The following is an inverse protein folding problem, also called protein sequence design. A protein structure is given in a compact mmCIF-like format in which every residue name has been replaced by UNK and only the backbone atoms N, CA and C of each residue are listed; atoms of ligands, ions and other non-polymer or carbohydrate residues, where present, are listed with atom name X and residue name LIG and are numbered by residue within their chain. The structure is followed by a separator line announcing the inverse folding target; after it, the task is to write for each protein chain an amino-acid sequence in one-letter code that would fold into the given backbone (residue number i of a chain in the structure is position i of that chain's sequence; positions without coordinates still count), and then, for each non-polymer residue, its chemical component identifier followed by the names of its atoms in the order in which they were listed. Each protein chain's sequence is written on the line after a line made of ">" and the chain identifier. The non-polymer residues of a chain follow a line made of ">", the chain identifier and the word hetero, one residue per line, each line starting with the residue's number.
data_IF_666039046522
#
_entry.id   IF_666039046522
#
_cell.length_a   1.000
_cell.length_b   1.000
_cell.length_c   1.000
_cell.angle_alpha   90.00
_cell.angle_beta   90.00
_cell.angle_gamma   90.00
#
_symmetry.space_group_name_H-M   'P 1'
#
loop_
_entity.id
_entity.type
_entity.pdbx_description
1 polymer ?
#
# COMPACT_ATOMS: atom_id res chain seq x y z
N UNK A 1 -28.28 22.48 4.04
CA UNK A 1 -26.93 21.82 3.69
C UNK A 1 -27.04 20.35 4.50
N UNK A 2 -27.66 19.71 4.62
CA UNK A 2 -28.20 18.58 5.20
C UNK A 2 -28.18 17.35 3.84
N UNK A 3 -28.59 17.52 2.39
CA UNK A 3 -28.57 16.66 2.11
C UNK A 3 -27.23 15.79 1.08
N UNK A 4 -26.96 16.56 0.73
CA UNK A 4 -25.41 17.12 0.04
C UNK A 4 -24.34 15.73 0.75
N UNK A 5 -24.36 15.98 2.04
CA UNK A 5 -23.84 14.93 2.86
C UNK A 5 -23.57 13.46 3.01
N UNK A 6 -24.67 12.98 2.89
CA UNK A 6 -25.11 11.91 2.86
C UNK A 6 -25.18 11.03 1.90
N UNK A 7 -24.95 11.78 0.90
CA UNK A 7 -24.83 11.00 -0.44
C UNK A 7 -23.45 10.64 -0.93
N UNK A 8 -22.13 11.10 0.12
CA UNK A 8 -20.93 10.56 -0.31
C UNK A 8 -20.53 9.52 0.95
N UNK A 9 -20.59 8.49 1.83
CA UNK A 9 -20.62 7.72 2.70
C UNK A 9 -20.60 6.31 2.27
N UNK A 10 -18.88 5.79 2.05
CA UNK A 10 -18.74 4.58 1.66
C UNK A 10 -19.24 3.61 2.63
N UNK A 11 -19.34 2.30 2.06
CA UNK A 11 -18.88 1.26 3.17
C UNK A 11 -17.70 0.89 4.10
N UNK A 12 -18.03 0.81 5.22
CA UNK A 12 -16.38 -0.06 6.22
C UNK A 12 -15.55 -0.66 5.21
N UNK A 13 -16.12 -1.82 4.37
CA UNK A 13 -15.40 -2.92 3.89
C UNK A 13 -15.01 -2.19 2.36
N UNK A 14 -15.14 -1.07 2.07
CA UNK A 14 -14.53 -0.15 0.66
C UNK A 14 -13.54 0.29 1.40
N UNK A 15 -13.28 0.92 2.66
CA UNK A 15 -12.00 1.27 2.69
C UNK A 15 -11.02 0.23 3.02
N UNK A 16 -11.25 -0.87 3.91
CA UNK A 16 -10.33 -1.68 3.52
C UNK A 16 -9.97 -2.38 2.30
N UNK A 17 -10.62 -2.43 0.78
CA UNK A 17 -10.18 -2.66 0.07
C UNK A 17 -9.40 -1.55 -0.82
N UNK A 18 -9.61 -0.40 -0.65
CA UNK A 18 -8.95 0.10 -0.53
C UNK A 18 -7.39 0.44 -0.62
N UNK A 19 -7.62 0.44 1.29
CA UNK A 19 -5.65 0.18 1.73
C UNK A 19 -5.09 -0.95 1.61
N UNK A 20 -5.59 -2.00 1.28
CA UNK A 20 -5.64 -3.21 0.53
C UNK A 20 -4.64 -3.28 -0.81
N UNK A 21 -5.07 -3.00 -1.53
CA UNK A 21 -5.33 -2.56 -3.12
C UNK A 21 -3.66 -1.66 -2.93
N UNK A 22 -3.51 -0.40 -1.82
CA UNK A 22 -2.61 0.51 -1.95
C UNK A 22 -1.37 0.31 -1.24
N UNK A 23 -1.81 -0.66 -0.27
CA UNK A 23 -0.30 -1.58 0.22
C UNK A 23 -0.19 -2.19 -0.52
N UNK A 24 -0.61 -3.00 -1.37
CA UNK A 24 0.00 -4.18 -2.27
C UNK A 24 0.60 -4.09 -3.35
N UNK A 25 0.12 -2.94 -4.13
CA UNK A 25 0.68 -2.30 -5.43
C UNK A 25 2.34 -1.79 -4.93
N UNK A 26 1.75 -1.02 -3.61
CA UNK A 26 3.00 0.08 -3.22
C UNK A 26 4.89 -0.97 -2.70
N UNK A 27 4.20 -2.04 -2.43
CA UNK A 27 4.84 -3.26 -2.12
C UNK A 27 5.48 -4.15 -3.36
N UNK A 28 4.59 -4.43 -4.14
CA UNK A 28 4.90 -4.95 -5.51
C UNK A 28 5.95 -3.94 -6.82
N UNK A 29 5.81 -3.15 -6.55
CA UNK A 29 6.66 -2.16 -7.28
C UNK A 29 8.02 -1.55 -5.86
N UNK A 30 7.70 -1.58 -4.97
CA UNK A 30 9.19 -1.60 -4.34
C UNK A 30 10.54 -2.72 -3.87
N UNK A 31 9.75 -4.09 -4.11
CA UNK A 31 10.35 -5.34 -4.10
C UNK A 31 11.25 -5.47 -5.38
N UNK A 32 10.94 -4.97 -6.90
CA UNK A 32 11.23 -4.62 -7.75
C UNK A 32 12.59 -3.81 -7.55
N UNK A 33 12.49 -2.76 -7.22
CA UNK A 33 13.20 -1.55 -6.85
C UNK A 33 14.58 -2.79 -5.79
N UNK A 34 14.22 -3.17 -4.70
CA UNK A 34 15.01 -3.72 -3.52
C UNK A 34 15.75 -4.80 -4.35
N UNK A 35 14.98 -5.59 -5.16
CA UNK A 35 15.74 -7.04 -5.37
C UNK A 35 16.87 -6.94 -6.52
N UNK A 36 17.33 -5.94 -6.77
CA UNK A 36 18.63 -5.56 -7.68
C UNK A 36 19.95 -6.05 -7.02
N UNK A 37 19.52 -6.00 -5.63
CA UNK A 37 20.97 -6.19 -5.06
C UNK A 37 20.80 -7.40 -3.93
N UNK A 38 20.05 -7.92 -3.29
CA UNK A 38 20.22 -9.21 -2.40
C UNK A 38 18.57 -9.06 -1.80
N UNK A 39 17.59 -10.19 -2.31
CA UNK A 39 16.93 -10.72 -1.69
C UNK A 39 16.73 -11.86 -1.14
N UNK A 40 17.94 -11.59 -0.23
CA UNK A 40 17.73 -13.00 0.95
C UNK A 40 16.91 -13.17 2.05
N UNK A 41 16.95 -13.69 2.86
CA UNK A 41 16.26 -14.08 4.31
C UNK A 41 15.89 -12.91 5.17
N UNK A 42 17.35 -11.86 4.87
CA UNK A 42 17.10 -10.63 5.78
C UNK A 42 16.11 -9.58 5.16
N UNK A 43 15.16 -9.57 3.64
CA UNK A 43 14.35 -9.02 3.55
C UNK A 43 13.28 -9.36 4.65
N UNK A 44 13.05 -10.71 4.77
CA UNK A 44 11.54 -11.49 5.20
C UNK A 44 12.11 -10.42 6.82
N UNK A 45 12.91 -10.73 7.09
CA UNK A 45 13.19 -10.07 8.79
C UNK A 45 12.89 -8.54 8.67
N UNK A 46 13.95 -7.90 7.45
CA UNK A 46 13.30 -6.79 7.26
C UNK A 46 11.84 -6.52 7.40
N UNK A 47 10.89 -7.27 6.48
CA UNK A 47 9.76 -6.81 6.05
C UNK A 47 9.09 -6.86 7.40
N UNK A 48 9.00 -7.78 8.53
CA UNK A 48 8.40 -8.35 9.74
C UNK A 48 8.47 -7.10 10.73
N UNK A 49 9.98 -6.31 10.53
CA UNK A 49 10.23 -5.22 11.47
C UNK A 49 9.43 -4.28 11.26
N UNK A 50 9.32 -3.68 9.50
CA UNK A 50 8.53 -2.55 9.22
C UNK A 50 7.19 -2.86 9.39
N UNK A 51 6.35 -3.93 9.42
CA UNK A 51 5.18 -4.16 9.62
C UNK A 51 4.98 -3.57 11.06
N UNK A 52 5.83 -4.24 12.07
CA UNK A 52 5.35 -3.73 13.66
C UNK A 52 5.48 -2.07 13.64
N UNK A 53 6.61 -1.54 12.88
CA UNK A 53 6.84 0.02 12.70
C UNK A 53 5.46 0.88 12.45
N UNK A 54 4.76 -0.01 11.48
CA UNK A 54 3.18 0.27 10.93
C UNK A 54 2.52 0.33 11.64
N UNK A 55 2.37 -0.68 12.61
CA UNK A 55 1.63 -0.67 13.21
C UNK A 55 1.59 0.33 14.35
N UNK A 56 2.79 0.31 15.29
CA UNK A 56 3.30 1.45 15.98
C UNK A 56 3.00 3.04 15.42
N UNK A 57 3.23 3.45 14.15
CA UNK A 57 2.69 4.41 13.56
C UNK A 57 1.31 4.99 13.35
N UNK A 58 0.85 3.74 13.18
CA UNK A 58 -0.81 3.85 13.54
C UNK A 58 -1.20 3.86 14.23
N UNK A 59 -1.08 3.89 15.21
CA UNK A 59 -1.96 4.07 17.03
C UNK A 59 -2.32 5.58 17.12
N UNK A 60 -1.27 6.88 16.98
CA UNK A 60 -1.71 7.91 17.02
C UNK A 60 -3.08 8.21 16.00
N UNK A 61 -3.36 7.40 15.19
CA UNK A 61 -4.09 7.70 13.82
C UNK A 61 -5.70 7.06 14.59
N UNK A 62 -5.52 5.89 14.41
CA UNK A 62 -6.30 5.18 15.72
C UNK A 62 -7.05 5.80 16.92
N UNK A 63 -6.05 6.35 17.65
CA UNK A 63 -6.17 7.09 18.91
C UNK A 63 -6.97 9.00 18.32
N UNK A 64 -6.88 9.50 17.51
CA UNK A 64 -7.95 10.28 16.53
C UNK A 64 -9.06 10.08 16.39
N UNK A 65 -9.18 8.69 15.76
CA UNK A 65 -10.24 8.07 15.71
C UNK A 65 -11.17 8.17 16.71
N UNK A 66 -10.87 7.12 17.81
CA UNK A 66 -11.77 6.43 18.65
C UNK A 66 -12.20 8.59 19.34
N UNK A 67 -11.22 9.74 19.78
CA UNK A 67 -11.30 10.57 20.07
C UNK A 67 -12.69 11.16 19.19
N UNK A 68 -13.08 10.90 18.14
CA UNK A 68 -13.89 12.21 16.87
C UNK A 68 -13.48 12.69 16.95
N UNK A 69 -11.93 13.39 17.11
CA UNK A 69 -10.95 14.35 16.67
C UNK A 69 -10.76 14.07 15.18
N UNK A 70 -10.64 15.45 13.99
CA UNK A 70 -10.14 15.35 12.69
C UNK A 70 -9.01 15.71 12.71
N UNK A 71 -7.60 15.06 13.05
CA UNK A 71 -6.44 16.10 12.65
C UNK A 71 -6.03 16.97 11.06
N UNK A 72 -7.02 16.43 10.67
CA UNK A 72 -7.05 17.35 9.10
C UNK A 72 -8.19 18.71 9.29
N UNK A 73 -9.12 19.03 10.21
CA UNK A 73 -9.66 19.87 10.24
C UNK A 73 -8.59 21.16 11.11
N UNK A 74 -7.45 20.59 11.51
CA UNK A 74 -6.44 22.28 11.51
C UNK A 74 -5.99 22.36 10.57
N UNK A 75 -6.42 23.46 9.92
CA UNK A 75 -5.67 24.08 9.26
C UNK A 75 -4.01 24.46 8.43
N UNK A 76 -3.47 23.82 9.50
CA UNK A 76 -1.84 24.13 9.52
C UNK A 76 -1.28 22.43 9.12
N UNK A 77 -2.46 21.67 9.70
CA UNK A 77 -1.86 20.00 9.55
C UNK A 77 -2.68 19.86 7.88
N UNK A 78 -3.99 20.24 7.42
CA UNK A 78 -4.56 19.80 6.17
C UNK A 78 -3.29 20.48 5.37
N UNK A 79 -2.64 21.59 5.51
CA UNK A 79 -1.59 22.28 4.30
C UNK A 79 -0.53 21.03 4.30
N UNK A 80 -0.21 20.49 5.32
CA UNK A 80 1.30 19.59 5.28
C UNK A 80 0.81 18.23 4.79
N UNK A 81 -0.57 17.79 4.72
CA UNK A 81 -1.08 16.71 4.19
C UNK A 81 -1.35 17.10 2.44
N UNK A 82 -2.38 17.69 2.18
CA UNK A 82 -1.71 18.00 1.00
C UNK A 82 -0.63 18.10 0.10
N UNK A 83 0.57 18.73 0.59
CA UNK A 83 1.95 18.84 0.06
C UNK A 83 2.52 17.38 0.61
N UNK A 84 2.20 16.30 1.70
CA UNK A 84 2.81 15.30 1.45
C UNK A 84 1.80 14.29 0.61
N UNK A 85 0.58 14.50 0.46
CA UNK A 85 0.24 13.54 -0.67
C UNK A 85 0.62 14.08 -2.32
N UNK A 86 0.75 15.29 -2.56
CA UNK A 86 1.54 15.58 -4.19
C UNK A 86 2.77 15.13 -4.38
N UNK A 87 3.67 14.52 -3.05
CA UNK A 87 4.80 14.52 -2.95
C UNK A 87 5.01 12.65 -3.33
N UNK A 88 4.03 11.84 -2.28
CA UNK A 88 3.66 10.52 -2.46
C UNK A 88 3.22 10.26 -4.00
N UNK A 89 1.86 11.08 -4.79
CA UNK A 89 1.54 10.71 -5.86
C UNK A 89 2.88 10.81 -7.22
N UNK A 90 3.74 11.99 -6.70
CA UNK A 90 4.49 11.92 -7.55
C UNK A 90 5.51 11.00 -8.09
N UNK A 91 5.96 10.47 -6.44
CA UNK A 91 7.11 9.00 -6.44
C UNK A 91 6.24 8.10 -6.85
N UNK A 92 5.05 7.71 -6.62
CA UNK A 92 4.48 6.91 -7.01
C UNK A 92 4.33 6.77 -8.38
N UNK A 93 3.62 7.53 -9.22
CA UNK A 93 3.55 7.87 -10.63
C UNK A 93 4.94 7.60 -11.63
N UNK A 94 6.01 7.92 -10.55
CA UNK A 94 7.30 7.59 -11.28
C UNK A 94 8.27 6.25 -11.47
N UNK A 95 7.59 5.58 -9.84
CA UNK A 95 8.20 4.48 -10.11
C UNK A 95 7.40 3.37 -10.84
N UNK A 96 5.86 3.63 -10.62
CA UNK A 96 5.23 3.06 -11.82
C UNK A 96 5.72 3.14 -13.34
N UNK A 97 5.90 4.26 -13.51
CA UNK A 97 6.05 4.70 -14.91
C UNK A 97 7.18 3.69 -15.49
N UNK A 98 8.41 3.75 -14.48
CA UNK A 98 9.64 3.17 -14.35
C UNK A 98 9.52 1.57 -14.60
N UNK A 99 8.70 1.40 -13.52
CA UNK A 99 8.46 -0.30 -13.36
C UNK A 99 7.91 -0.71 -15.12
N UNK A 100 6.57 -0.15 -15.73
CA UNK A 100 6.35 -0.15 -16.97
C UNK A 100 7.22 -0.13 -18.07
N UNK A 101 7.85 1.21 -18.22
CA UNK A 101 9.09 1.25 -19.08
C UNK A 101 10.26 0.01 -19.28
N UNK A 102 10.74 -0.84 -18.07
CA UNK A 102 11.82 -1.56 -17.95
C UNK A 102 11.20 -2.99 -17.77
N UNK A 103 9.99 -3.23 -17.17
CA UNK A 103 9.46 -5.06 -17.00
C UNK A 103 8.09 -5.23 -18.20
N UNK A 104 7.24 -3.83 -18.02
CA UNK A 104 6.16 -4.32 -19.22
C UNK A 104 6.32 -4.01 -20.79
N UNK A 105 7.11 -3.17 -21.06
CA UNK A 105 7.02 -2.59 -22.52
C UNK A 105 8.04 -1.91 -22.65
N UNK A 106 9.85 -2.10 -22.73
CA UNK A 106 11.25 -1.55 -22.81
C UNK A 106 10.92 -0.47 -23.70
N UNK A 107 9.76 -0.86 -25.37
CA UNK A 107 9.78 0.32 -26.31
C UNK A 107 9.22 1.06 -26.20
N UNK A 108 8.65 1.57 -25.25
CA UNK A 108 7.36 2.51 -24.81
C UNK A 108 8.11 3.68 -23.73
N UNK A 109 8.64 4.76 -24.08
CA UNK A 109 8.59 5.96 -23.05
C UNK A 109 8.06 6.02 -21.68
N UNK A 110 8.77 6.53 -21.23
CA UNK A 110 8.16 6.03 -19.15
C UNK A 110 7.23 7.44 -19.05
N UNK A 111 7.36 8.49 -19.60
CA UNK A 111 6.46 9.82 -19.37
C UNK A 111 5.03 9.35 -20.17
N UNK A 112 4.68 8.29 -20.90
CA UNK A 112 3.83 8.38 -21.60
C UNK A 112 2.84 7.29 -20.50
N UNK A 113 3.54 6.57 -19.94
CA UNK A 113 2.38 5.63 -18.49
C UNK A 113 2.10 7.00 -17.85
N UNK A 114 3.37 7.36 -17.03
CA UNK A 114 3.05 8.78 -16.35
C UNK A 114 1.37 9.51 -17.11
N UNK A 115 1.54 9.98 -17.95
CA UNK A 115 0.68 10.74 -18.74
C UNK A 115 -0.86 9.90 -18.49
N UNK A 116 -1.09 8.23 -18.90
CA UNK A 116 -2.05 7.63 -18.84
C UNK A 116 -2.70 7.19 -17.57
N UNK A 117 -1.54 7.67 -16.33
CA UNK A 117 -2.12 7.59 -15.55
C UNK A 117 -2.57 8.46 -14.36
N UNK A 118 -1.87 9.58 -14.97
CA UNK A 118 -2.73 11.20 -14.48
C UNK A 118 -4.31 10.98 -15.14
N UNK A 119 -4.75 11.10 -16.53
CA UNK A 119 -5.63 11.21 -17.14
C UNK A 119 -6.86 10.08 -16.12
N UNK A 120 -6.32 8.91 -16.47
CA UNK A 120 -6.98 7.95 -14.70
C UNK A 120 -7.03 8.71 -13.53
N UNK A 121 -6.25 9.49 -13.38
CA UNK A 121 -6.92 9.58 -12.18
C UNK A 121 -7.32 10.94 -11.89
N UNK A 122 -7.32 11.62 -13.15
CA UNK A 122 -8.43 12.81 -13.28
C UNK A 122 -9.52 12.50 -13.05
N UNK A 123 -10.01 11.76 -14.14
CA UNK A 123 -11.01 10.83 -14.37
C UNK A 123 -11.70 10.55 -13.08
N UNK A 124 -10.80 9.86 -12.66
CA UNK A 124 -11.34 8.80 -11.28
C UNK A 124 -12.06 10.05 -10.21
N UNK A 125 -11.22 11.24 -10.19
CA UNK A 125 -11.63 12.23 -8.90
C UNK A 125 -13.01 12.84 -9.79
N UNK A 126 -13.18 12.86 -10.35
CA UNK A 126 -14.57 13.55 -11.02
C UNK A 126 -15.73 12.76 -10.89
N UNK A 127 -14.99 10.73 -10.90
CA UNK A 127 -16.37 10.47 -10.09
C UNK A 127 -16.90 9.87 -8.74
N UNK A 128 -15.66 10.49 -8.05
CA UNK A 128 -16.12 10.83 -6.58
C UNK A 128 -15.57 9.05 -5.75
N UNK A 129 -15.53 9.94 -4.39
CA UNK A 129 -14.94 8.74 -3.75
C UNK A 129 -15.95 7.29 -3.42
N UNK A 130 -16.88 7.76 -3.88
CA UNK A 130 -18.19 6.32 -3.99
C UNK A 130 -18.04 5.23 -5.21
N UNK A 131 -17.80 6.22 -6.49
CA UNK A 131 -17.21 4.75 -7.63
C UNK A 131 -15.58 4.22 -7.43
N UNK A 132 -14.94 4.83 -6.73
CA UNK A 132 -13.40 4.81 -6.39
C UNK A 132 -13.58 3.13 -5.08
N UNK A 133 -14.85 3.55 -4.39
CA UNK A 133 -15.07 2.46 -3.68
C UNK A 133 -15.71 1.18 -4.12
N UNK A 134 -16.25 1.68 -5.26
CA UNK A 134 -16.84 0.29 -5.93
C UNK A 134 -16.20 -0.27 -6.97
N UNK A 135 -15.37 0.21 -7.31
CA UNK A 135 -14.29 -0.17 -8.38
C UNK A 135 -13.42 -1.20 -7.37
N UNK A 136 -12.99 -0.15 -6.34
CA UNK A 136 -11.64 -0.88 -5.31
C UNK A 136 -11.78 -2.59 -4.87
N UNK A 137 -13.03 -2.51 -4.81
CA UNK A 137 -14.18 -4.10 -4.28
C UNK A 137 -13.89 -5.27 -5.76
N UNK A 138 -14.10 -4.89 -6.97
CA UNK A 138 -13.69 -5.30 -8.31
C UNK A 138 -12.08 -5.55 -8.40
N UNK A 139 -11.21 -4.71 -8.15
CA UNK A 139 -9.53 -4.64 -8.41
C UNK A 139 -9.43 -5.29 -7.18
N UNK A 140 -10.01 -5.64 -6.26
CA UNK A 140 -9.49 -6.37 -5.12
C UNK A 140 -9.58 -7.99 -5.14
N UNK A 141 -10.88 -8.20 -5.96
CA UNK A 141 -10.91 -9.49 -6.27
C UNK A 141 -9.58 -9.82 -7.24
N UNK A 142 -9.61 -9.38 -8.27
CA UNK A 142 -8.30 -9.49 -9.32
C UNK A 142 -7.48 -9.64 -8.50
N UNK A 143 -6.98 -8.87 -7.59
CA UNK A 143 -5.70 -8.82 -7.40
C UNK A 143 -5.32 -10.22 -6.68
N UNK A 144 -6.41 -10.78 -5.45
CA UNK A 144 -6.91 -12.03 -4.93
C UNK A 144 -6.19 -13.13 -5.56
N UNK A 145 -6.84 -12.89 -7.03
CA UNK A 145 -6.72 -13.94 -8.12
C UNK A 145 -5.25 -13.95 -8.61
N UNK A 146 -4.71 -12.70 -8.76
CA UNK A 146 -3.04 -12.95 -9.29
C UNK A 146 -2.26 -13.52 -8.21
N UNK A 147 -2.63 -12.99 -7.04
CA UNK A 147 -1.84 -13.50 -5.52
C UNK A 147 -1.89 -14.69 -5.81
N UNK A 148 -3.13 -15.30 -5.65
CA UNK A 148 -3.01 -16.91 -5.78
C UNK A 148 -2.45 -17.57 -6.95
N UNK A 149 -2.22 -16.75 -8.23
CA UNK A 149 -1.83 -18.18 -9.33
C UNK A 149 -0.31 -17.44 -9.21
N UNK A 150 0.05 -16.50 -8.53
CA UNK A 150 1.63 -15.98 -8.84
C UNK A 150 2.56 -17.53 -7.39
N UNK A 151 1.67 -17.83 -6.07
CA UNK A 151 1.41 -18.62 -5.26
C UNK A 151 1.32 -20.03 -5.93
N UNK A 152 0.21 -20.52 -6.59
CA UNK A 152 0.47 -21.75 -7.33
C UNK A 152 1.54 -22.01 -7.82
N UNK A 153 2.10 -21.30 -9.02
CA UNK A 153 3.04 -20.87 -10.35
C UNK A 153 4.17 -21.17 -9.68
N UNK A 154 5.01 -20.84 -8.42
CA UNK A 154 5.95 -20.61 -8.04
C UNK A 154 5.80 -21.96 -6.36
N UNK A 155 5.02 -22.95 -6.74
CA UNK A 155 5.15 -23.66 -5.51
C UNK A 155 6.00 -25.29 -6.09
N UNK A 156 6.11 -25.31 -6.84
CA UNK A 156 7.57 -26.53 -7.48
C UNK A 156 8.64 -25.71 -7.58
N UNK A 157 9.07 -24.63 -7.29
CA UNK A 157 10.34 -23.89 -7.26
C UNK A 157 10.65 -23.50 -6.46
N UNK A 158 10.16 -23.56 -5.18
CA UNK A 158 10.40 -23.41 -3.46
C UNK A 158 11.43 -24.36 -3.43
N UNK A 159 12.51 -23.70 -2.54
CA UNK A 159 13.52 -24.09 -2.25
C UNK A 159 14.32 -23.31 -0.98
N UNK A 160 13.64 -24.12 0.05
CA UNK A 160 14.06 -23.96 1.96
C UNK A 160 15.82 -23.11 2.10
N UNK A 161 16.43 -24.15 1.00
CA UNK A 161 17.98 -23.54 1.30
C UNK A 161 18.65 -22.25 0.29
N UNK A 162 16.92 -21.54 -0.02
CA UNK A 162 17.41 -20.07 -0.46
C UNK A 162 17.71 -19.06 1.00
N UNK A 163 16.85 -19.61 2.04
CA UNK A 163 16.43 -18.98 3.49
C UNK A 163 17.78 -18.88 4.11
N UNK A 164 18.62 -19.49 3.94
CA UNK A 164 19.88 -20.17 4.31
C UNK A 164 21.20 -18.70 4.02
N UNK A 165 21.74 -18.02 5.11
CA UNK A 165 21.95 -17.78 6.39
C UNK A 165 20.84 -16.37 6.10
N UNK A 166 19.97 -17.40 8.04
CA UNK A 166 19.05 -16.27 8.36
C UNK A 166 19.42 -14.79 8.61
N UNK A 167 20.53 -14.63 9.13
CA UNK A 167 20.75 -13.65 9.68
C UNK A 167 22.90 -13.40 9.72
N UNK A 168 22.95 -12.79 8.15
CA UNK A 168 24.12 -12.26 8.41
C UNK A 168 24.93 -10.98 9.59
N UNK A 169 25.81 -10.76 9.95
CA UNK A 169 26.25 -9.54 11.06
C UNK A 169 26.30 -8.22 10.17
N UNK A 170 24.94 -7.96 9.65
CA UNK A 170 24.57 -6.90 8.98
C UNK A 170 23.81 -6.19 9.65
N UNK A 171 23.57 -6.68 10.88
CA UNK A 171 21.69 -5.67 11.44
C UNK A 171 21.59 -4.40 11.19
N UNK A 172 22.86 -3.48 10.73
CA UNK A 172 22.57 -2.13 10.05
C UNK A 172 21.27 -2.19 8.77
N UNK A 173 22.15 -3.25 7.95
CA UNK A 173 21.36 -3.29 6.66
C UNK A 173 19.77 -4.02 7.18
N UNK A 174 19.37 -4.89 7.71
CA UNK A 174 18.10 -5.03 8.39
C UNK A 174 17.49 -3.90 8.68
N UNK A 175 17.80 -3.43 9.77
CA UNK A 175 17.27 -1.80 10.08
C UNK A 175 17.57 -0.70 8.93
N UNK A 176 18.16 -0.78 7.70
CA UNK A 176 17.98 0.46 6.98
C UNK A 176 16.48 0.06 6.02
N UNK A 177 16.72 -1.40 5.52
CA UNK A 177 15.68 -1.75 4.61
C UNK A 177 14.07 -1.84 5.63
N UNK A 178 14.23 -2.25 6.21
CA UNK A 178 13.09 -2.17 7.42
C UNK A 178 12.20 -0.56 7.24
N UNK A 179 13.47 0.66 8.09
CA UNK A 179 12.92 1.70 7.51
C UNK A 179 12.55 2.30 6.07
N UNK A 180 13.00 1.62 5.04
CA UNK A 180 12.84 1.73 3.49
C UNK A 180 11.33 1.04 3.79
N UNK A 181 10.85 -0.38 4.11
CA UNK A 181 9.76 -0.70 3.63
C UNK A 181 8.92 0.19 4.38
N UNK A 182 8.89 0.95 5.75
CA UNK A 182 8.05 1.49 6.70
C UNK A 182 7.74 2.77 6.07
N UNK A 183 8.40 3.32 5.27
CA UNK A 183 8.26 4.80 4.69
C UNK A 183 7.84 5.02 3.40
N UNK A 184 7.23 3.62 2.91
CA UNK A 184 6.32 3.67 2.30
C UNK A 184 5.17 3.45 2.45
N UNK A 185 4.44 3.40 3.64
CA UNK A 185 3.26 3.15 4.30
C UNK A 185 2.48 4.55 4.35
N UNK A 186 1.96 4.64 2.88
CA UNK A 186 1.08 6.01 2.82
C UNK A 186 -0.18 5.40 3.08
N UNK A 187 -0.57 4.57 3.61
CA UNK A 187 -1.82 3.83 4.05
C UNK A 187 -2.72 4.17 5.42
N UNK A 188 -1.63 4.59 6.29
CA UNK A 188 -1.73 5.68 7.34
C UNK A 188 -2.56 6.66 7.35
N UNK A 189 -2.12 7.69 6.35
CA UNK A 189 -2.56 8.87 5.73
C UNK A 189 -3.63 8.87 5.08
N UNK A 190 -3.92 8.21 4.52
CA UNK A 190 -5.33 7.71 3.86
C UNK A 190 -6.44 7.38 4.50
N UNK A 191 -5.67 6.65 5.65
CA UNK A 191 -7.16 6.08 6.23
C UNK A 191 -7.41 7.22 7.10
N UNK A 192 -6.79 8.51 7.45
CA UNK A 192 -7.01 9.15 8.41
C UNK A 192 -7.69 10.59 7.55
N UNK A 193 -7.99 10.32 5.92
CA UNK A 193 -8.41 11.32 4.94
C UNK A 193 -9.76 10.41 4.98
N UNK A 194 -10.14 9.02 4.87
CA UNK A 194 -11.05 8.58 4.46
C UNK A 194 -11.65 7.94 5.40
N UNK A 195 -11.31 8.02 6.42
CA UNK A 195 -12.16 7.50 7.69
C UNK A 195 -13.57 8.44 8.19
N UNK A 196 -13.49 10.20 7.56
CA UNK A 196 -14.94 10.92 7.83
C UNK A 196 -15.54 10.42 6.44
N UNK A 197 -15.19 9.93 5.87
CA UNK A 197 -16.04 9.49 4.63
C UNK A 197 -16.59 8.26 5.23
N UNK A 198 -16.74 7.22 5.87
CA UNK A 198 -17.02 5.78 5.74
C UNK A 198 -18.28 5.89 6.89
N UNK A 199 -19.10 4.82 7.04
CA UNK A 199 -20.54 5.05 7.64
C UNK A 199 -19.87 3.87 8.68
N UNK A 200 -19.67 3.86 9.94
CA UNK A 200 -20.04 3.07 11.38
C UNK A 200 -18.65 2.97 11.63
N UNK A 201 -18.29 1.83 12.33
CA UNK A 201 -17.15 1.16 13.22
C UNK A 201 -16.29 0.70 11.82
N UNK A 202 -15.02 1.92 12.13
CA UNK A 202 -14.44 0.93 11.12
C UNK A 202 -12.50 0.67 11.51
N UNK A 203 -12.64 0.65 12.77
CA UNK A 203 -11.53 0.14 13.66
C UNK A 203 -11.27 -1.58 12.93
N UNK A 204 -12.47 -2.29 13.10
CA UNK A 204 -12.65 -4.05 13.15
C UNK A 204 -11.56 -3.58 11.37
N UNK A 205 -12.47 -3.02 10.50
CA UNK A 205 -11.49 -3.05 8.93
C UNK A 205 -10.28 -2.82 8.35
N UNK A 206 -9.65 -1.97 9.39
CA UNK A 206 -8.46 -1.30 9.92
C UNK A 206 -7.71 -2.79 10.15
N UNK A 207 -8.15 -3.26 11.54
CA UNK A 207 -7.23 -4.47 11.94
C UNK A 207 -7.17 -5.24 10.94
N UNK A 208 -8.23 -5.81 10.03
CA UNK A 208 -8.57 -7.05 8.86
C UNK A 208 -7.60 -6.46 8.19
N UNK A 209 -7.52 -5.09 7.08
CA UNK A 209 -6.45 -4.76 6.37
C UNK A 209 -5.34 -4.79 6.90
N UNK A 210 -4.67 -4.73 8.28
CA UNK A 210 -3.34 -5.53 8.67
C UNK A 210 -3.00 -6.14 8.41
N UNK A 211 -3.52 -7.49 9.24
CA UNK A 211 -3.44 -8.91 9.45
C UNK A 211 -3.44 -9.39 7.60
N UNK A 212 -4.61 -9.13 6.84
CA UNK A 212 -4.75 -9.73 5.28
C UNK A 212 -3.25 -8.73 4.52
N UNK A 213 -2.85 -7.88 4.70
CA UNK A 213 -1.70 -7.24 3.89
C UNK A 213 -0.45 -7.49 4.45
N UNK A 214 -0.72 -7.83 6.12
CA UNK A 214 0.95 -8.87 6.04
C UNK A 214 0.79 -10.14 5.79
N UNK A 215 -0.13 -10.71 6.01
CA UNK A 215 -0.01 -12.14 5.09
C UNK A 215 0.01 -12.65 3.86
N UNK A 216 -0.09 -11.69 2.85
CA UNK A 216 -0.16 -11.68 1.56
C UNK A 216 1.29 -11.24 1.04
N UNK A 217 1.45 -10.44 2.24
CA UNK A 217 3.18 -9.05 1.21
C UNK A 217 4.44 -10.60 2.02
N UNK A 218 3.71 -11.39 2.92
CA UNK A 218 4.90 -12.25 4.06
C UNK A 218 5.11 -13.74 3.03
N UNK A 219 3.81 -13.88 2.39
CA UNK A 219 3.46 -14.58 1.37
C UNK A 219 4.21 -14.64 0.01
N UNK A 220 4.19 -13.35 -0.59
CA UNK A 220 4.54 -13.05 -1.90
C UNK A 220 6.23 -13.43 -1.55
N UNK A 221 6.70 -12.60 -0.68
CA UNK A 221 8.33 -12.57 -0.44
C UNK A 221 8.65 -14.35 -0.05
N UNK A 222 7.82 -14.53 0.71
CA UNK A 222 8.44 -15.77 1.16
C UNK A 222 8.49 -17.16 0.02
N UNK A 223 7.65 -16.86 -1.31
CA UNK A 223 7.49 -17.64 -2.62
C UNK A 223 8.29 -16.51 -3.43
N UNK A 224 9.06 -15.75 -3.51
CA UNK A 224 9.33 -14.90 -4.61
C UNK A 224 11.15 -14.99 -3.93
N UNK A 225 11.29 -15.13 -2.69
CA UNK A 225 13.19 -15.83 -2.22
C UNK A 225 12.99 -16.99 -2.63
N UNK A 226 12.42 -17.78 -2.70
CA UNK A 226 12.53 -19.48 -2.87
C UNK A 226 13.07 -19.44 -4.76
#
# INVERSE_FOLDING_TARGET
>A
MSDSAKRNKIPPLSLFYILFICRIVVCLTSVHSISTTEINSQALISFVIAMVMTVVFSLPAVFCYKMNKNPIDIKWVSKLYYVYFILVVAVSVSRFSYFASTTLNPETQGWLFALIICVCAFYGTTLGVEALSRFSAFVFVLLCLAILCVLLCNYDTFNDINFYPIITNEGKGILKNALVFSSNTTEIALFLVLYPSVNGKCTRNFIRFICCSFLSIFLLLYFGAA
#
